data_IF_762280900105
#
_entry.id   IF_762280900105
#
_cell.length_a   1.000
_cell.length_b   1.000
_cell.length_c   1.000
_cell.angle_alpha   90.00
_cell.angle_beta   90.00
_cell.angle_gamma   90.00
#
_symmetry.space_group_name_H-M   'P 1'
#
loop_
_entity.id
_entity.type
_entity.pdbx_description
1 polymer ?
#
# COMPACT_ATOMS: atom_id res chain seq x y z
N UNK A 1 10.88 -33.69 9.33
CA UNK A 1 12.27 -33.65 8.81
C UNK A 1 12.41 -32.13 8.57
N UNK A 2 11.86 -30.96 8.83
CA UNK A 2 12.17 -29.83 8.64
C UNK A 2 11.99 -29.14 9.82
N UNK A 3 11.52 -29.69 10.94
CA UNK A 3 12.30 -29.32 12.40
C UNK A 3 13.49 -29.51 12.73
N UNK A 4 13.61 -31.37 12.87
CA UNK A 4 14.87 -31.92 12.72
C UNK A 4 16.40 -30.92 12.16
N UNK A 5 15.85 -30.88 10.89
CA UNK A 5 16.71 -30.01 10.05
C UNK A 5 17.19 -28.23 10.94
N UNK A 6 16.50 -27.82 11.56
CA UNK A 6 16.59 -26.57 11.69
C UNK A 6 16.23 -25.46 10.85
N UNK A 7 14.97 -25.87 10.15
CA UNK A 7 14.77 -24.69 8.97
C UNK A 7 13.55 -24.47 9.93
N UNK A 8 12.47 -25.18 10.77
CA UNK A 8 11.31 -24.51 11.37
C UNK A 8 12.18 -23.69 12.81
N UNK A 9 11.50 -22.08 12.85
CA UNK A 9 12.11 -21.41 13.90
C UNK A 9 10.83 -22.20 15.16
N UNK A 10 11.71 -23.40 16.16
CA UNK A 10 11.05 -23.51 16.63
C UNK A 10 11.04 -22.25 18.04
N UNK A 11 10.00 -22.06 17.84
CA UNK A 11 9.56 -20.85 19.30
C UNK A 11 9.62 -21.49 20.26
N UNK A 12 10.61 -21.37 21.90
CA UNK A 12 10.62 -21.97 22.70
C UNK A 12 9.69 -21.82 23.27
N UNK A 13 8.58 -23.03 23.66
CA UNK A 13 7.68 -23.37 24.37
C UNK A 13 7.31 -22.20 24.88
N UNK A 14 6.44 -21.26 25.13
CA UNK A 14 6.06 -19.98 25.86
C UNK A 14 5.61 -20.36 26.83
N UNK A 15 6.29 -20.68 28.11
CA UNK A 15 6.31 -21.26 28.64
C UNK A 15 5.82 -20.52 30.12
N UNK A 16 4.70 -19.90 30.08
CA UNK A 16 3.56 -18.50 30.24
C UNK A 16 4.27 -18.21 31.74
N UNK A 17 5.47 -18.84 32.11
CA UNK A 17 6.30 -18.22 33.70
C UNK A 17 7.36 -17.20 33.33
N UNK A 18 7.80 -17.56 32.34
CA UNK A 18 9.21 -16.71 31.72
C UNK A 18 8.66 -15.27 31.71
N UNK A 19 9.19 -14.27 32.38
CA UNK A 19 8.95 -12.96 31.43
C UNK A 19 8.98 -13.13 30.27
N UNK A 20 8.52 -11.62 29.95
CA UNK A 20 8.61 -11.39 28.59
C UNK A 20 10.07 -11.15 27.68
N UNK A 21 10.93 -10.20 28.96
CA UNK A 21 12.32 -10.07 28.38
C UNK A 21 13.41 -11.25 27.74
N UNK A 22 12.70 -12.15 28.51
CA UNK A 22 14.02 -13.48 28.89
C UNK A 22 13.52 -14.49 27.46
N UNK A 23 12.28 -13.98 26.94
CA UNK A 23 11.71 -14.96 25.60
C UNK A 23 12.15 -14.03 24.98
N UNK A 24 12.15 -12.87 24.57
CA UNK A 24 12.80 -12.02 23.88
C UNK A 24 14.65 -12.39 23.43
N UNK A 25 14.95 -12.09 24.53
CA UNK A 25 16.61 -12.52 24.48
C UNK A 25 16.80 -13.62 23.67
N UNK A 26 16.33 -15.00 24.70
CA UNK A 26 16.04 -16.31 23.92
C UNK A 26 15.77 -16.13 22.46
N UNK A 27 15.05 -15.48 21.65
CA UNK A 27 14.46 -15.32 20.18
C UNK A 27 15.26 -14.80 19.88
N UNK A 28 15.83 -13.36 19.79
CA UNK A 28 17.17 -13.24 19.28
C UNK A 28 18.65 -14.01 19.29
N UNK A 29 18.93 -14.30 20.66
CA UNK A 29 20.22 -15.15 20.84
C UNK A 29 20.25 -16.62 19.49
N UNK A 30 18.80 -17.25 19.36
CA UNK A 30 19.09 -18.36 19.09
C UNK A 30 18.58 -17.99 17.14
N UNK A 31 17.97 -17.06 17.37
CA UNK A 31 18.19 -16.32 15.94
C UNK A 31 19.18 -15.83 14.86
N UNK A 32 19.94 -14.97 15.43
CA UNK A 32 21.32 -14.27 15.24
C UNK A 32 22.19 -15.80 14.84
N UNK A 33 22.39 -16.61 16.01
CA UNK A 33 22.89 -17.72 15.51
C UNK A 33 23.12 -18.68 14.49
N UNK A 34 22.17 -18.64 13.79
CA UNK A 34 21.44 -19.72 13.10
C UNK A 34 21.06 -18.58 11.90
N UNK A 35 21.11 -17.23 11.69
CA UNK A 35 20.80 -16.60 10.19
C UNK A 35 22.01 -17.01 9.23
N UNK A 36 21.52 -17.83 8.16
CA UNK A 36 21.66 -17.81 6.61
C UNK A 36 22.54 -16.85 6.11
N UNK A 37 22.79 -16.07 6.27
CA UNK A 37 22.84 -14.60 5.20
C UNK A 37 23.47 -14.90 3.84
N UNK A 38 23.74 -15.83 3.43
CA UNK A 38 22.94 -16.05 1.78
C UNK A 38 21.68 -16.12 1.29
N UNK A 39 21.19 -17.16 2.28
CA UNK A 39 19.40 -16.78 2.15
C UNK A 39 18.69 -15.13 2.25
N UNK A 40 19.33 -14.56 3.07
CA UNK A 40 18.65 -13.29 3.39
C UNK A 40 19.02 -12.52 2.41
N UNK A 41 20.32 -12.45 1.65
CA UNK A 41 20.58 -11.67 0.44
C UNK A 41 19.81 -12.13 -0.91
N UNK A 42 19.94 -13.33 -1.05
CA UNK A 42 19.19 -13.69 -1.87
C UNK A 42 17.46 -13.44 -1.91
N UNK A 43 17.13 -12.40 -0.62
CA UNK A 43 15.49 -12.01 -0.90
C UNK A 43 15.75 -10.62 -0.56
N UNK A 44 16.67 -10.00 -1.01
CA UNK A 44 17.27 -8.63 -0.99
C UNK A 44 15.86 -8.18 -1.94
N UNK A 45 15.78 -8.40 -3.18
CA UNK A 45 15.16 -8.00 -4.11
C UNK A 45 13.27 -8.00 -4.02
N UNK A 46 13.20 -9.23 -2.92
CA UNK A 46 11.73 -9.36 -2.22
C UNK A 46 11.22 -8.62 -1.10
N UNK A 47 12.64 -8.29 0.06
CA UNK A 47 12.22 -7.09 0.21
C UNK A 47 12.05 -5.83 -0.19
N UNK A 48 12.86 -5.48 -1.05
CA UNK A 48 12.72 -3.99 -1.39
C UNK A 48 11.40 -3.77 -2.81
N UNK A 49 10.80 -5.02 -2.99
CA UNK A 49 9.97 -4.73 -3.67
C UNK A 49 8.36 -5.26 -2.23
N UNK A 50 8.39 -5.39 -1.36
CA UNK A 50 7.58 -5.21 -0.60
C UNK A 50 7.50 -3.88 0.34
N UNK A 51 8.68 -3.53 0.46
CA UNK A 51 8.90 -2.11 1.36
C UNK A 51 8.40 -1.27 0.15
N UNK A 52 8.53 -1.24 -1.15
CA UNK A 52 7.89 -0.10 -2.25
C UNK A 52 6.40 0.09 -2.14
N UNK A 53 5.79 -1.55 -1.99
CA UNK A 53 4.46 -1.19 -2.25
C UNK A 53 3.96 -1.03 -1.18
N UNK A 54 4.83 -1.45 0.18
CA UNK A 54 3.94 -1.21 1.43
C UNK A 54 4.09 0.88 1.91
N UNK A 55 5.13 1.15 0.96
CA UNK A 55 5.53 2.90 1.19
C UNK A 55 3.88 3.25 0.40
N UNK A 56 3.63 2.40 -0.88
CA UNK A 56 2.86 3.20 -1.65
C UNK A 56 1.23 2.68 -1.25
N UNK A 57 1.23 2.04 -0.81
CA UNK A 57 -0.38 1.39 0.06
C UNK A 57 -0.25 2.49 1.12
N UNK A 58 0.91 2.72 2.15
CA UNK A 58 0.69 3.54 3.16
C UNK A 58 -0.08 5.02 2.49
N UNK A 59 0.98 5.51 1.37
CA UNK A 59 0.54 7.10 0.87
C UNK A 59 -1.01 6.86 0.15
N UNK A 60 -1.47 5.59 -0.09
CA UNK A 60 -2.77 5.80 -0.66
C UNK A 60 -3.60 5.36 0.43
N UNK A 61 -3.45 4.85 1.42
CA UNK A 61 -4.45 4.93 2.49
C UNK A 61 -4.29 6.38 3.46
N UNK A 62 -2.96 6.74 3.68
CA UNK A 62 -3.00 8.33 3.77
C UNK A 62 -3.79 9.53 3.27
N UNK A 63 -3.77 9.38 2.07
CA UNK A 63 -4.62 10.61 1.21
C UNK A 63 -6.29 10.28 0.96
N UNK A 64 -6.13 9.11 0.92
CA UNK A 64 -8.16 8.40 1.24
C UNK A 64 -8.16 9.15 2.80
N UNK A 65 -7.35 9.20 4.10
CA UNK A 65 -7.94 9.35 5.29
C UNK A 65 -7.99 10.83 4.91
N UNK A 66 -6.72 11.92 4.40
CA UNK A 66 -7.11 12.83 4.29
C UNK A 66 -8.14 13.60 3.38
N UNK A 67 -8.69 12.81 2.56
CA UNK A 67 -9.67 13.43 1.76
C UNK A 67 -10.91 13.02 2.35
N UNK A 68 -11.40 11.76 3.59
CA UNK A 68 -12.35 12.02 4.17
C UNK A 68 -12.46 12.70 5.29
N UNK A 69 -11.63 12.86 5.65
CA UNK A 69 -11.24 14.19 6.98
C UNK A 69 -11.25 15.50 6.41
N UNK A 70 -10.72 15.96 5.00
CA UNK A 70 -11.04 17.08 4.74
C UNK A 70 -9.63 17.67 5.57
N UNK A 71 -8.71 16.77 5.96
CA UNK A 71 -7.69 17.84 7.12
C UNK A 71 -6.38 17.38 6.31
N UNK A 72 -5.44 17.97 6.01
CA UNK A 72 -3.80 17.98 5.23
C UNK A 72 -3.29 16.95 6.40
N UNK A 73 -2.58 16.12 5.41
CA UNK A 73 -1.32 14.95 6.46
C UNK A 73 -0.18 15.59 5.53
N UNK A 74 0.69 15.64 6.55
CA UNK A 74 2.37 16.12 5.87
C UNK A 74 2.65 14.61 5.75
N UNK A 75 2.86 13.96 4.98
CA UNK A 75 2.83 12.40 4.44
C UNK A 75 4.20 12.34 5.24
N UNK A 76 5.38 13.03 4.58
CA UNK A 76 6.85 13.00 5.40
C UNK A 76 6.75 12.59 6.42
N UNK A 77 6.01 13.72 7.49
CA UNK A 77 6.06 13.20 9.06
C UNK A 77 5.58 11.42 9.51
N UNK A 78 4.38 11.63 8.69
CA UNK A 78 3.54 10.20 8.96
C UNK A 78 4.12 9.20 8.37
N UNK A 79 4.88 8.97 7.50
CA UNK A 79 5.54 7.71 6.28
C UNK A 79 7.13 7.78 7.35
N UNK A 80 7.94 8.52 7.96
CA UNK A 80 8.36 8.15 8.97
C UNK A 80 8.34 7.88 10.10
N UNK A 81 7.01 8.20 10.59
CA UNK A 81 6.43 7.65 11.84
C UNK A 81 5.68 6.06 11.55
N UNK A 82 5.63 5.83 10.78
CA UNK A 82 5.52 4.30 10.15
C UNK A 82 6.82 3.92 9.98
N UNK A 83 7.42 4.17 9.44
CA UNK A 83 8.94 3.86 9.30
C UNK A 83 9.68 3.28 10.81
N UNK A 84 9.78 4.15 11.68
CA UNK A 84 10.34 4.13 12.60
C UNK A 84 9.82 3.55 13.57
N UNK A 85 8.02 3.07 13.36
CA UNK A 85 7.60 2.12 14.34
C UNK A 85 7.78 0.57 13.88
N UNK A 86 8.24 0.16 12.55
CA UNK A 86 8.50 -0.84 11.74
C UNK A 86 9.74 -1.09 12.58
N UNK A 87 10.71 -0.09 12.50
CA UNK A 87 12.14 -0.59 12.95
C UNK A 87 11.56 -0.84 14.46
N UNK A 88 11.38 -0.24 15.72
CA UNK A 88 11.16 -0.65 17.05
C UNK A 88 10.35 -1.64 17.01
N UNK A 89 9.13 -1.75 16.00
CA UNK A 89 8.46 -3.40 15.88
C UNK A 89 9.40 -4.70 15.12
N UNK A 90 10.67 -4.55 14.49
CA UNK A 90 11.32 -5.65 14.40
C UNK A 90 12.04 -5.74 15.24
N UNK A 91 12.79 -4.94 15.64
CA UNK A 91 13.44 -4.91 16.74
C UNK A 91 13.20 -5.70 18.55
N UNK A 92 11.75 -5.41 18.80
CA UNK A 92 10.81 -5.94 19.14
C UNK A 92 10.47 -7.55 19.36
N UNK A 93 11.09 -8.05 17.74
CA UNK A 93 11.30 -9.58 17.77
C UNK A 93 9.47 -9.69 17.34
N UNK A 94 8.56 -9.01 16.94
CA UNK A 94 7.33 -8.86 16.18
C UNK A 94 7.62 -9.13 14.96
N UNK A 95 8.13 -8.46 14.20
CA UNK A 95 8.67 -8.38 12.69
C UNK A 95 8.10 -8.62 11.80
N UNK A 96 6.48 -7.88 12.09
CA UNK A 96 5.62 -7.69 10.97
C UNK A 96 5.56 -6.32 10.70
N UNK A 97 5.37 -6.19 9.02
CA UNK A 97 5.40 -4.69 8.58
C UNK A 97 3.86 -4.13 8.74
N UNK A 98 3.93 -3.13 9.62
CA UNK A 98 2.22 -2.33 9.54
C UNK A 98 2.01 -1.12 9.27
N UNK A 99 1.11 -0.59 8.77
CA UNK A 99 0.99 1.05 8.32
C UNK A 99 -0.77 1.23 8.75
N UNK A 100 -0.67 2.72 8.49
CA UNK A 100 -1.84 2.68 8.80
C UNK A 100 -3.19 2.34 7.94
N UNK A 101 -4.37 2.08 8.45
CA UNK A 101 -5.64 1.77 7.77
C UNK A 101 -6.44 2.62 8.07
N UNK A 102 -7.09 3.24 6.60
CA UNK A 102 -8.08 3.88 6.46
C UNK A 102 -9.19 4.08 7.62
N UNK A 103 -9.71 2.69 7.14
CA UNK A 103 -10.97 2.26 8.13
C UNK A 103 -10.69 2.50 9.51
N UNK A 104 -10.08 1.96 10.15
CA UNK A 104 -9.84 2.76 12.03
C UNK A 104 -9.38 3.73 11.95
N UNK A 105 -8.44 4.41 11.58
CA UNK A 105 -8.71 6.19 11.52
C UNK A 105 -9.66 6.69 11.37
N UNK A 106 -10.24 6.56 10.41
CA UNK A 106 -12.21 7.34 10.56
C UNK A 106 -12.96 7.17 11.11
N UNK A 107 -12.92 5.87 11.95
CA UNK A 107 -13.63 5.13 12.99
C UNK A 107 -13.24 5.85 13.86
N UNK A 108 -11.88 5.62 14.44
CA UNK A 108 -11.68 6.79 15.42
C UNK A 108 -12.37 8.42 15.46
N UNK A 109 -11.95 8.88 14.48
CA UNK A 109 -12.28 9.80 14.23
C UNK A 109 -13.96 10.01 14.13
N UNK A 110 -14.64 9.37 13.63
CA UNK A 110 -16.27 9.28 13.79
C UNK A 110 -16.41 9.17 15.29
N UNK A 111 -15.56 8.81 16.08
CA UNK A 111 -15.63 8.77 17.84
C UNK A 111 -15.04 9.79 18.62
N UNK A 112 -15.38 10.33 17.63
CA UNK A 112 -14.95 11.91 18.39
C UNK A 112 -13.77 11.99 18.86
N UNK A 113 -12.32 10.93 18.24
CA UNK A 113 -11.01 10.86 18.69
C UNK A 113 -10.32 11.76 18.32
N UNK A 114 -9.89 13.12 19.00
CA UNK A 114 -8.96 14.02 18.02
C UNK A 114 -7.44 14.24 18.92
N UNK A 115 -7.01 13.35 19.77
CA UNK A 115 -6.55 12.88 21.01
C UNK A 115 -5.08 12.41 20.11
N UNK A 116 -4.05 12.36 20.71
CA UNK A 116 -2.72 10.96 20.78
C UNK A 116 -3.04 10.38 21.57
N UNK A 117 -3.72 10.72 22.73
CA UNK A 117 -4.26 9.57 24.00
C UNK A 117 -4.83 8.44 22.92
N UNK A 118 -5.56 8.12 21.70
CA UNK A 118 -6.07 7.10 21.68
C UNK A 118 -5.08 6.08 21.12
N UNK A 119 -4.18 6.37 20.36
CA UNK A 119 -2.90 5.20 20.26
C UNK A 119 -2.38 4.77 21.68
N UNK A 120 -2.47 5.23 22.98
CA UNK A 120 -2.19 4.59 24.04
C UNK A 120 -3.54 3.66 24.27
N UNK A 121 -4.38 4.27 24.56
CA UNK A 121 -5.93 3.72 24.88
C UNK A 121 -6.28 2.54 24.06
N UNK A 122 -5.70 2.41 22.55
CA UNK A 122 -5.62 1.50 21.53
C UNK A 122 -4.20 -0.07 22.04
N UNK A 123 -2.63 0.53 22.44
CA UNK A 123 -2.19 0.12 23.17
C UNK A 123 -2.50 -1.12 24.20
N UNK A 124 -3.40 -0.09 25.40
CA UNK A 124 -3.55 -0.61 26.73
C UNK A 124 -4.32 -1.93 25.77
N UNK A 125 -5.58 -1.53 25.23
CA UNK A 125 -7.05 -2.82 24.94
C UNK A 125 -5.78 -3.81 24.04
N UNK A 126 -5.51 -3.58 22.98
CA UNK A 126 -4.72 -4.70 22.39
C UNK A 126 -4.06 -5.46 22.88
N UNK A 127 -2.90 -4.90 23.81
CA UNK A 127 -1.90 -5.45 24.45
C UNK A 127 -2.54 -6.73 25.31
N UNK A 128 -3.48 -6.70 26.68
CA UNK A 128 -3.87 -7.67 26.61
C UNK A 128 -4.56 -8.73 26.37
N UNK A 129 -5.31 -8.49 25.08
CA UNK A 129 -6.14 -9.49 24.22
C UNK A 129 -5.00 -10.32 23.23
N UNK A 130 -3.38 -9.82 23.43
CA UNK A 130 -2.43 -10.52 22.41
C UNK A 130 -2.06 -11.90 23.76
N UNK A 131 -2.17 -11.68 25.23
CA UNK A 131 -2.01 -13.00 25.99
C UNK A 131 -3.02 -13.72 25.73
N UNK A 132 -4.75 -13.50 25.72
CA UNK A 132 -5.83 -14.24 25.48
C UNK A 132 -5.47 -14.61 24.18
N UNK A 133 -5.05 -14.25 23.05
CA UNK A 133 -5.39 -14.91 21.66
C UNK A 133 -4.26 -15.53 21.53
N UNK A 134 -3.42 -16.16 22.00
CA UNK A 134 -2.16 -17.23 22.06
C UNK A 134 -3.13 -18.83 22.71
N UNK A 135 -4.02 -18.53 23.58
CA UNK A 135 -5.05 -19.79 23.88
C UNK A 135 -5.95 -20.04 22.79
N UNK A 136 -6.68 -18.65 22.91
CA UNK A 136 -7.55 -19.11 22.09
C UNK A 136 -7.62 -19.64 20.27
N UNK A 137 -6.21 -19.03 19.59
CA UNK A 137 -6.31 -19.16 18.30
C UNK A 137 -5.49 -20.82 18.32
N UNK A 138 -5.40 -21.51 18.97
CA UNK A 138 -4.99 -23.24 18.56
C UNK A 138 -6.67 -24.21 18.75
N UNK A 139 -7.10 -23.36 19.36
CA UNK A 139 -8.82 -23.95 19.54
C UNK A 139 -9.59 -23.54 18.08
N UNK A 140 -9.14 -22.71 17.52
CA UNK A 140 -9.91 -22.52 16.35
C UNK A 140 -9.80 -23.53 15.98
N UNK A 141 -11.31 -23.91 14.38
CA UNK A 141 -11.24 -24.53 13.40
C UNK A 141 -9.81 -24.15 12.67
N UNK A 142 -8.76 -24.99 11.76
CA UNK A 142 -8.33 -24.53 11.03
C UNK A 142 -9.12 -23.93 9.44
N UNK A 143 -9.82 -24.24 9.18
CA UNK A 143 -11.22 -24.08 8.38
C UNK A 143 -11.18 -22.73 8.32
N UNK A 144 -11.31 -21.85 9.17
CA UNK A 144 -11.78 -20.53 9.27
C UNK A 144 -10.47 -19.64 9.27
N UNK A 145 -9.40 -19.44 8.75
CA UNK A 145 -8.53 -19.06 8.13
C UNK A 145 -8.53 -19.15 7.00
N UNK A 146 -8.92 -20.37 6.26
CA UNK A 146 -8.52 -21.13 5.13
C UNK A 146 -9.90 -20.42 4.44
N UNK A 147 -11.05 -19.92 4.82
CA UNK A 147 -12.06 -19.76 4.55
C UNK A 147 -12.13 -17.85 4.34
N UNK A 148 -11.36 -17.48 4.90
CA UNK A 148 -11.16 -15.63 5.63
C UNK A 148 -10.17 -15.18 3.91
N UNK A 149 -9.58 -16.53 3.70
CA UNK A 149 -8.09 -16.33 3.00
C UNK A 149 -8.65 -16.90 1.72
N UNK A 150 -9.87 -17.51 1.42
CA UNK A 150 -10.74 -17.14 -0.34
C UNK A 150 -11.59 -16.38 -0.24
N UNK A 151 -12.24 -15.69 0.57
CA UNK A 151 -12.90 -14.96 0.88
C UNK A 151 -12.36 -13.74 -0.19
N UNK A 152 -11.31 -13.05 0.43
CA UNK A 152 -10.12 -12.36 0.20
C UNK A 152 -9.91 -12.61 -1.50
N UNK A 153 -9.55 -13.83 -1.57
CA UNK A 153 -9.08 -13.90 -3.27
C UNK A 153 -10.34 -14.07 -4.14
N UNK A 154 -11.28 -14.41 -3.31
CA UNK A 154 -12.67 -13.65 -4.45
C UNK A 154 -13.02 -12.42 -4.80
N UNK A 155 -12.66 -11.16 -3.76
CA UNK A 155 -12.98 -9.95 -3.45
C UNK A 155 -11.67 -8.98 -4.03
N UNK A 156 -10.77 -9.93 -4.04
CA UNK A 156 -9.35 -9.35 -4.77
C UNK A 156 -9.54 -9.66 -6.72
N UNK A 157 -10.12 -10.73 -6.86
CA UNK A 157 -10.30 -10.83 -8.18
C UNK A 157 -11.44 -10.62 -8.73
N UNK A 158 -12.71 -9.97 -7.86
CA UNK A 158 -13.52 -9.66 -8.71
C UNK A 158 -13.31 -7.56 -8.41
N UNK A 159 -12.32 -7.56 -7.17
CA UNK A 159 -12.04 -5.99 -7.68
C UNK A 159 -11.01 -5.68 -9.00
N UNK A 160 -10.27 -6.63 -9.34
CA UNK A 160 -8.98 -6.64 -10.14
C UNK A 160 -9.66 -6.69 -11.96
N UNK A 161 -10.71 -7.83 -12.19
CA UNK A 161 -11.33 -8.07 -12.73
C UNK A 161 -12.61 -7.18 -13.35
N UNK A 162 -13.29 -6.96 -12.63
CA UNK A 162 -14.53 -6.59 -12.81
C UNK A 162 -14.78 -5.28 -12.53
N UNK A 163 -14.75 -4.88 -11.83
CA UNK A 163 -14.45 -3.46 -11.07
C UNK A 163 -13.44 -2.31 -12.15
N UNK A 164 -12.45 -2.87 -12.62
CA UNK A 164 -11.29 -2.29 -13.00
C UNK A 164 -11.94 -2.25 -14.39
N UNK A 165 -12.53 -2.71 -15.30
CA UNK A 165 -12.89 -2.71 -16.66
C UNK A 165 -13.90 -1.81 -16.52
N UNK A 166 -14.86 -1.89 -15.33
CA UNK A 166 -16.28 -0.96 -15.69
C UNK A 166 -15.85 0.57 -15.32
N UNK A 167 -14.68 0.62 -14.09
CA UNK A 167 -13.97 2.12 -13.89
C UNK A 167 -13.16 2.64 -14.65
N UNK A 168 -12.39 2.07 -14.97
CA UNK A 168 -11.31 2.75 -15.90
C UNK A 168 -11.75 3.08 -17.28
N UNK A 169 -11.26 4.04 -18.27
CA UNK A 169 -11.64 4.65 -19.51
C UNK A 169 -10.36 4.14 -19.77
N UNK A 170 -9.40 3.91 -20.06
CA UNK A 170 -8.28 3.96 -20.40
C UNK A 170 -7.68 2.56 -20.96
N UNK A 171 -7.65 2.10 -21.90
CA UNK A 171 -7.34 0.94 -22.45
C UNK A 171 -5.84 -0.03 -22.21
N UNK A 172 -4.55 1.34 -22.24
CA UNK A 172 -3.80 0.73 -21.14
C UNK A 172 -3.33 0.18 -20.00
N UNK A 173 -4.21 1.00 -19.08
CA UNK A 173 -4.27 0.83 -17.28
C UNK A 173 -4.57 -0.42 -17.53
N UNK A 174 -5.83 -0.70 -18.14
CA UNK A 174 -6.32 -2.09 -18.22
C UNK A 174 -5.54 -3.19 -18.50
N UNK A 175 -4.83 -3.16 -19.60
CA UNK A 175 -3.70 -4.02 -19.79
C UNK A 175 -2.44 -3.59 -19.28
N UNK A 176 -1.74 -2.86 -18.52
CA UNK A 176 -0.70 -3.33 -17.28
C UNK A 176 -1.32 -4.12 -16.48
N UNK A 177 -2.65 -4.01 -15.73
CA UNK A 177 -3.08 -4.66 -14.83
C UNK A 177 -3.81 -6.34 -15.02
N UNK A 178 -3.90 -6.54 -16.58
CA UNK A 178 -3.85 -7.64 -16.97
C UNK A 178 -2.50 -8.65 -16.89
N UNK A 179 -1.29 -7.68 -17.39
CA UNK A 179 -0.39 -8.66 -17.88
C UNK A 179 0.46 -8.72 -16.33
N UNK A 180 -0.21 -7.83 -15.24
CA UNK A 180 0.36 -7.97 -14.29
C UNK A 180 -0.31 -9.27 -13.64
N UNK A 181 -1.49 -9.29 -13.75
CA UNK A 181 -2.54 -10.31 -13.09
C UNK A 181 -1.59 -11.79 -13.92
N UNK A 182 -1.61 -11.82 -15.03
CA UNK A 182 -1.27 -13.00 -15.82
C UNK A 182 0.44 -13.50 -15.06
N UNK A 183 1.14 -12.64 -14.92
CA UNK A 183 2.38 -12.53 -14.61
C UNK A 183 2.37 -12.98 -13.17
N UNK A 184 1.53 -12.54 -11.74
CA UNK A 184 1.34 -13.27 -10.79
C UNK A 184 0.93 -14.59 -11.05
N UNK A 185 -0.04 -15.31 -11.71
CA UNK A 185 -0.16 -16.09 -11.85
C UNK A 185 0.48 -17.34 -12.24
N UNK A 186 1.42 -16.74 -13.17
CA UNK A 186 2.17 -17.91 -14.10
C UNK A 186 3.52 -18.10 -13.54
N UNK A 187 4.25 -16.87 -12.77
CA UNK A 187 5.37 -17.07 -11.88
C UNK A 187 5.80 -16.52 -10.87
N UNK A 188 5.14 -15.47 -10.27
CA UNK A 188 4.68 -15.10 -9.01
C UNK A 188 4.68 -13.40 -8.77
N UNK A 189 4.33 -12.34 -7.67
CA UNK A 189 3.87 -11.39 -7.38
C UNK A 189 5.46 -10.29 -7.40
N UNK A 190 6.07 -11.25 -7.65
CA UNK A 190 7.59 -10.24 -7.65
C UNK A 190 8.13 -9.87 -8.82
N UNK A 191 7.68 -10.79 -10.02
CA UNK A 191 8.22 -10.90 -11.11
C UNK A 191 6.79 -9.86 -11.47
N UNK A 192 6.11 -10.46 -11.22
CA UNK A 192 4.33 -9.31 -11.26
C UNK A 192 5.01 -7.78 -11.14
N UNK A 193 5.89 -7.78 -9.85
CA UNK A 193 5.57 -6.21 -9.66
C UNK A 193 6.77 -5.53 -10.07
N UNK A 194 8.02 -5.99 -10.55
CA UNK A 194 8.58 -5.67 -11.97
C UNK A 194 8.57 -5.07 -13.06
N UNK A 195 7.77 -6.36 -13.81
CA UNK A 195 6.83 -6.52 -15.15
C UNK A 195 6.18 -4.94 -15.02
N UNK A 196 5.53 -4.99 -14.02
CA UNK A 196 4.02 -3.72 -14.05
C UNK A 196 4.73 -2.77 -13.85
N UNK A 197 5.66 -2.48 -12.80
CA UNK A 197 6.76 -1.28 -12.88
C UNK A 197 7.20 -1.06 -14.29
N UNK A 198 7.92 -1.65 -14.91
CA UNK A 198 9.16 -1.61 -16.28
C UNK A 198 7.78 -1.12 -17.67
N UNK A 199 6.60 -1.56 -17.29
CA UNK A 199 5.95 -1.19 -18.17
C UNK A 199 4.84 -0.13 -18.27
N UNK A 200 4.29 0.09 -16.71
CA UNK A 200 4.15 1.41 -16.48
C UNK A 200 5.06 2.64 -16.93
N UNK A 201 6.27 2.67 -16.63
CA UNK A 201 7.11 3.37 -16.79
C UNK A 201 7.04 3.84 -18.04
N UNK A 202 7.26 2.87 -18.60
CA UNK A 202 7.17 2.75 -20.53
C UNK A 202 5.67 4.04 -20.82
N UNK A 203 4.92 3.07 -20.83
CA UNK A 203 3.46 3.77 -21.46
C UNK A 203 3.72 4.65 -20.67
N UNK A 204 3.75 5.43 -19.54
CA UNK A 204 3.99 6.60 -19.13
C UNK A 204 4.62 7.35 -20.02
N UNK A 205 5.83 7.20 -20.58
CA UNK A 205 7.41 7.70 -21.50
C UNK A 205 6.28 7.96 -22.98
N UNK A 206 5.84 6.90 -23.35
CA UNK A 206 4.91 6.80 -24.98
C UNK A 206 3.84 7.84 -24.39
N UNK A 207 3.22 8.23 -23.39
CA UNK A 207 2.10 9.04 -22.97
C UNK A 207 2.13 10.40 -23.14
N UNK A 208 3.80 10.74 -22.13
CA UNK A 208 3.76 11.93 -22.42
C UNK A 208 4.42 12.25 -23.72
N UNK A 209 5.47 11.46 -24.37
CA UNK A 209 5.42 11.74 -25.82
C UNK A 209 4.63 12.41 -26.84
N UNK A 210 3.83 11.28 -26.72
CA UNK A 210 2.47 11.71 -27.62
C UNK A 210 2.14 12.83 -27.29
N UNK A 211 1.80 13.65 -26.50
CA UNK A 211 0.96 14.29 -25.60
C UNK A 211 1.80 15.57 -26.01
N UNK A 212 2.63 15.43 -25.99
CA UNK A 212 3.89 16.94 -25.99
C UNK A 212 3.49 17.11 -27.98
N UNK A 213 3.02 17.39 -28.34
CA UNK A 213 1.97 18.08 -29.94
C UNK A 213 1.52 19.39 -28.97
N UNK A 214 2.38 20.14 -29.05
CA UNK A 214 2.08 21.56 -28.53
C UNK A 214 1.02 22.28 -29.37
N UNK A 215 -0.52 22.67 -29.54
CA UNK A 215 -1.25 23.29 -29.84
C UNK A 215 -1.21 24.28 -28.69
N UNK A 216 -0.14 25.00 -29.12
CA UNK A 216 0.08 26.08 -28.40
C UNK A 216 -1.39 27.16 -27.90
N UNK A 217 -2.19 27.46 -29.27
CA UNK A 217 -3.89 27.67 -28.96
C UNK A 217 -4.63 27.11 -30.20
N UNK A 218 -5.62 26.63 -30.13
CA UNK A 218 -6.24 26.66 -31.36
C UNK A 218 -7.29 27.44 -31.41
N UNK A 219 -6.53 28.66 -31.09
CA UNK A 219 -7.59 30.20 -31.34
C UNK A 219 -8.20 29.96 -32.85
N UNK A 220 -9.10 30.15 -32.67
CA UNK A 220 -9.93 30.27 -34.04
C UNK A 220 -9.63 31.54 -34.59
N UNK A 221 -9.60 32.18 -35.69
CA UNK A 221 -9.01 33.60 -35.84
C UNK A 221 -10.38 34.63 -35.48
N UNK A 222 -11.51 33.93 -35.10
CA UNK A 222 -12.77 34.39 -35.70
C UNK A 222 -12.44 35.14 -33.72
N UNK A 223 -11.95 34.58 -33.40
CA UNK A 223 -12.15 35.66 -31.72
C UNK A 223 -10.98 36.28 -31.36
N UNK A 224 -10.18 36.73 -32.92
CA UNK A 224 -8.51 37.59 -32.17
C UNK A 224 -9.06 38.70 -32.47
N UNK A 225 -8.93 39.81 -31.40
CA UNK A 225 -9.36 41.53 -31.92
C UNK A 225 -7.94 42.14 -32.30
N UNK A 226 -8.18 42.56 -33.46
CA UNK A 226 -6.85 43.16 -33.68
C UNK A 226 -6.57 44.50 -32.52
N UNK A 227 -5.54 44.73 -32.66
CA UNK A 227 -4.89 45.37 -31.38
C UNK A 227 -5.61 47.16 -32.26
N UNK A 228 -6.12 47.10 -33.45
CA UNK A 228 -6.41 48.98 -33.58
C UNK A 228 -7.89 48.75 -33.53
N UNK A 229 -7.86 49.92 -32.60
CA UNK A 229 -9.42 50.51 -32.37
C UNK A 229 -10.11 50.73 -33.67
N UNK A 230 -11.18 50.19 -33.65
CA UNK A 230 -12.04 50.48 -34.90
C UNK A 230 -13.39 51.01 -34.43
N UNK A 231 -13.31 52.51 -35.07
CA UNK A 231 -15.22 52.51 -34.90
C UNK A 231 -16.43 51.29 -35.23
N UNK A 232 -17.28 51.97 -34.25
CA UNK A 232 -18.32 50.91 -33.59
C UNK A 232 -19.24 50.41 -35.48
N UNK A 233 -18.93 51.52 -35.68
CA UNK A 233 -19.98 51.73 -37.37
C UNK A 233 -19.08 50.61 -38.00
N UNK A 234 -17.95 50.07 -38.28
CA UNK A 234 -17.43 49.12 -39.08
C UNK A 234 -17.47 47.53 -38.25
N UNK A 235 -17.73 47.57 -37.15
CA UNK A 235 -17.81 46.20 -36.42
C UNK A 235 -19.36 45.38 -36.70
N UNK A 236 -20.25 46.57 -36.92
CA UNK A 236 -21.66 45.67 -37.20
C UNK A 236 -21.45 45.57 -38.80
N UNK A 237 -20.82 45.89 -39.90
CA UNK A 237 -20.86 45.13 -40.59
C UNK A 237 -20.14 44.09 -41.06
N UNK A 238 -18.80 43.57 -40.46
CA UNK A 238 -18.69 42.33 -39.74
C UNK A 238 -19.29 41.31 -39.10
N UNK A 239 -20.58 41.74 -38.16
CA UNK A 239 -21.11 41.11 -37.85
C UNK A 239 -21.89 40.33 -38.61
N UNK A 240 -21.94 41.16 -39.25
CA UNK A 240 -23.69 40.69 -40.75
C UNK A 240 -22.85 39.86 -42.17
N UNK A 241 -21.51 39.39 -41.61
CA UNK A 241 -20.93 38.16 -42.77
C UNK A 241 -20.74 37.22 -42.42
#
# INVERSE_FOLDING_TARGET
QLARDGWLIVVPSADARQPLYLQLTLFWRTCLTRVHWTVVMNQVPAILGLMLTHCLCAMMDLKAVELITQAELNLDTELQAIGVGNILSSLSGCGWPVYILVSQTVTALKLGSRSRLMGVLKIMCVYPMILVVGGVVPRLPRVLPGCVAFWFGIMFSKETGLDILRQHSHKWDIAIVALMALVTAAVGLMEALLVGFLVAVWVFTLQYATRASVVRASETAAFLRSNTGRPLAHMEILERM
#
